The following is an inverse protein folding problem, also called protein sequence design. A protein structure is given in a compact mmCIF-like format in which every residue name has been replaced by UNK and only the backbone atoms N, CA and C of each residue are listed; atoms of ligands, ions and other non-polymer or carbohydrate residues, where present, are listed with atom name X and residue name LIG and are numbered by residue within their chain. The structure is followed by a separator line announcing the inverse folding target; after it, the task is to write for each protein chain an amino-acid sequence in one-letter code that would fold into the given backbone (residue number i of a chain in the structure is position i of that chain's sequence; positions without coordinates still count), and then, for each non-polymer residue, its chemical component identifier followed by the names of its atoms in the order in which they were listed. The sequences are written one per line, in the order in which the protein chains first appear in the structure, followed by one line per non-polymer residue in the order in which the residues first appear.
data_IF_658640560975
#
_entry.id   IF_658640560975
#
_cell.length_a   1.000
_cell.length_b   1.000
_cell.length_c   1.000
_cell.angle_alpha   90.00
_cell.angle_beta   90.00
_cell.angle_gamma   90.00
#
_symmetry.space_group_name_H-M   'P 1'
#
loop_
_entity.id
_entity.type
_entity.pdbx_description
1 polymer ?
#
# COMPACT_ATOMS: atom_id res chain seq x y z
N UNK A 1 -15.71 2.65 -16.91
CA UNK A 1 -14.15 2.01 -16.43
C UNK A 1 -14.71 1.48 -15.06
N UNK A 2 -14.94 0.33 -14.55
CA UNK A 2 -15.45 -0.01 -12.99
C UNK A 2 -14.83 -1.45 -12.60
N UNK A 3 -13.37 -1.42 -11.92
CA UNK A 3 -13.06 -2.05 -11.73
C UNK A 3 -13.37 -2.42 -10.43
N UNK A 4 -14.37 -3.18 -10.26
CA UNK A 4 -15.40 -3.60 -9.14
C UNK A 4 -13.75 -4.74 -8.84
N UNK A 5 -13.60 -4.55 -7.83
CA UNK A 5 -12.51 -5.61 -7.19
C UNK A 5 -13.30 -6.49 -6.63
N UNK A 6 -13.95 -8.02 -6.88
CA UNK A 6 -14.62 -8.65 -6.13
C UNK A 6 -13.44 -9.64 -5.70
N UNK A 7 -13.15 -9.62 -4.25
CA UNK A 7 -12.20 -10.57 -3.33
C UNK A 7 -13.68 -10.57 -2.85
N UNK A 8 -14.09 -12.19 -2.48
CA UNK A 8 -15.03 -12.71 -1.76
C UNK A 8 -14.92 -12.40 -0.41
N UNK A 9 -16.01 -12.48 0.42
CA UNK A 9 -16.60 -12.06 1.73
C UNK A 9 -15.20 -12.13 2.23
N UNK A 10 -14.64 -11.76 3.79
CA UNK A 10 -13.41 -11.95 4.50
C UNK A 10 -14.04 -12.91 5.41
N UNK A 11 -13.23 -13.96 5.14
CA UNK A 11 -13.16 -14.83 6.55
C UNK A 11 -12.79 -14.28 7.69
N UNK A 12 -13.60 -15.51 8.96
CA UNK A 12 -13.02 -15.25 10.34
C UNK A 12 -11.31 -15.28 10.37
N UNK A 13 -11.10 -16.32 9.75
CA UNK A 13 -9.44 -16.42 9.59
C UNK A 13 -8.93 -15.62 9.05
N UNK A 14 -9.34 -14.82 8.12
CA UNK A 14 -8.53 -13.69 6.92
C UNK A 14 -8.43 -12.56 8.23
N UNK A 15 -9.52 -12.50 8.80
CA UNK A 15 -9.89 -11.11 9.98
C UNK A 15 -8.48 -11.47 11.54
N UNK A 16 -8.59 -13.05 11.39
CA UNK A 16 -7.42 -12.89 12.60
C UNK A 16 -5.87 -12.74 12.49
N UNK A 17 -5.53 -13.43 11.05
CA UNK A 17 -4.50 -12.88 10.11
C UNK A 17 -4.28 -11.86 10.08
N UNK A 18 -4.77 -10.93 9.78
CA UNK A 18 -5.06 -9.31 9.64
C UNK A 18 -4.39 -8.65 10.56
N UNK A 19 -5.58 -9.25 11.81
CA UNK A 19 -5.13 -8.37 13.05
C UNK A 19 -3.83 -9.00 13.70
N UNK A 20 -3.27 -10.24 13.28
CA UNK A 20 -1.52 -10.48 13.96
C UNK A 20 -1.27 -9.49 13.19
N UNK A 21 -1.32 -9.48 11.95
CA UNK A 21 -0.02 -8.77 11.02
C UNK A 21 -0.08 -7.23 11.32
N UNK A 22 -1.33 -6.77 11.75
CA UNK A 22 -1.07 -5.57 12.55
C UNK A 22 -0.24 -4.86 13.45
N UNK A 23 -0.79 -6.14 14.60
CA UNK A 23 0.01 -6.62 16.12
C UNK A 23 1.78 -6.47 15.63
N UNK A 24 1.78 -7.13 14.93
CA UNK A 24 3.58 -7.74 14.34
C UNK A 24 4.25 -6.62 13.71
N UNK A 25 3.41 -5.52 13.24
CA UNK A 25 3.76 -4.71 12.45
C UNK A 25 3.77 -3.53 13.38
N UNK A 26 3.25 -3.12 14.79
CA UNK A 26 3.40 -2.48 15.66
C UNK A 26 2.51 -1.05 16.07
N UNK A 27 1.34 -1.37 15.11
CA UNK A 27 0.13 -0.83 15.19
C UNK A 27 -1.43 -1.11 16.06
N UNK A 28 -1.34 -0.33 17.15
CA UNK A 28 -2.19 -0.66 17.65
C UNK A 28 -3.90 -1.12 17.19
N UNK A 29 -4.19 -2.03 17.36
CA UNK A 29 -5.91 -2.33 17.04
C UNK A 29 -6.60 -2.21 18.47
N UNK A 30 -6.90 -0.39 18.26
CA UNK A 30 -8.13 -0.42 19.43
C UNK A 30 -9.09 -1.03 19.51
N UNK A 31 -9.13 -2.10 20.46
CA UNK A 31 -10.70 -2.60 20.69
C UNK A 31 -11.56 -2.40 21.78
N UNK A 32 -11.68 -0.92 22.32
CA UNK A 32 -12.14 -0.72 23.36
C UNK A 32 -12.37 0.91 23.47
N UNK A 33 -13.16 1.41 22.72
CA UNK A 33 -13.76 2.58 22.87
C UNK A 33 -14.98 2.36 22.42
N UNK A 34 -16.69 2.46 23.09
CA UNK A 34 -18.12 2.46 22.09
C UNK A 34 -18.74 3.72 21.80
N UNK A 35 -17.36 4.56 20.92
CA UNK A 35 -17.62 5.55 20.53
C UNK A 35 -17.48 5.27 19.06
N UNK A 36 -18.43 6.03 18.24
CA UNK A 36 -17.83 5.71 16.60
C UNK A 36 -16.60 5.89 15.96
N UNK A 37 -16.20 4.51 15.53
CA UNK A 37 -15.99 4.31 14.20
C UNK A 37 -15.32 4.71 13.12
N UNK A 38 -13.96 5.19 13.88
CA UNK A 38 -12.61 5.26 14.07
C UNK A 38 -11.59 4.15 13.61
N UNK A 39 -12.04 3.22 12.51
CA UNK A 39 -11.16 1.72 12.56
C UNK A 39 -10.11 2.84 11.85
N UNK A 40 -9.00 2.01 12.93
CA UNK A 40 -7.44 2.86 12.49
C UNK A 40 -7.03 2.74 10.85
N UNK A 41 -6.97 3.94 10.38
CA UNK A 41 -6.28 3.77 9.34
C UNK A 41 -5.48 2.66 8.61
N UNK A 42 -4.76 1.70 9.66
CA UNK A 42 -3.87 0.85 9.11
C UNK A 42 -4.69 -0.45 9.11
N UNK A 43 -6.06 -0.68 10.00
CA UNK A 43 -6.94 -1.57 9.64
C UNK A 43 -8.01 -1.10 8.38
N UNK A 44 -8.30 -0.09 7.72
CA UNK A 44 -8.39 -0.36 6.80
C UNK A 44 -8.01 -0.28 5.48
N UNK A 45 -6.84 0.13 5.40
CA UNK A 45 -5.67 -0.41 4.72
C UNK A 45 -5.13 -1.58 4.36
N UNK A 46 -5.16 -2.19 5.07
CA UNK A 46 -4.83 -3.53 5.48
C UNK A 46 -6.00 -4.53 4.23
N UNK A 47 -7.42 -4.35 4.94
CA UNK A 47 -8.37 -4.69 4.38
C UNK A 47 -8.53 -4.12 2.87
N UNK A 48 -8.14 -3.16 2.75
CA UNK A 48 -8.50 -2.69 1.48
C UNK A 48 -6.85 -3.34 0.39
N UNK A 49 -5.48 -4.03 0.41
CA UNK A 49 -4.93 -4.61 0.21
C UNK A 49 -4.91 -6.15 0.13
N UNK A 50 -5.59 -6.77 1.45
CA UNK A 50 -6.59 -8.09 1.07
C UNK A 50 -7.04 -8.12 -0.02
N UNK A 51 -8.62 -7.27 0.11
CA UNK A 51 -9.42 -7.04 -0.93
C UNK A 51 -8.62 -7.03 -2.37
N UNK A 52 -7.25 -6.05 -2.45
CA UNK A 52 -6.90 -5.86 -3.55
C UNK A 52 -6.07 -7.43 -4.19
N UNK A 53 -6.29 -8.37 -3.25
CA UNK A 53 -5.54 -9.44 -3.99
C UNK A 53 -4.18 -9.99 -3.10
N UNK A 54 -3.95 -9.32 -2.17
CA UNK A 54 -2.74 -9.38 -1.69
C UNK A 54 -3.21 -10.27 -0.53
N UNK A 55 -2.57 -11.52 -0.64
CA UNK A 55 -3.10 -12.96 0.05
C UNK A 55 -2.26 -13.16 1.17
N UNK A 56 -0.88 -12.73 1.01
CA UNK A 56 0.43 -13.31 1.06
C UNK A 56 0.91 -12.03 2.42
N UNK A 57 0.69 -13.30 3.92
CA UNK A 57 0.93 -12.56 4.63
C UNK A 57 2.30 -11.28 5.17
N UNK A 58 3.95 -12.15 4.36
CA UNK A 58 4.57 -11.23 4.20
C UNK A 58 4.47 -10.21 3.35
N UNK A 59 3.90 -10.07 1.90
CA UNK A 59 3.75 -9.08 1.86
C UNK A 59 2.90 -8.12 2.56
N UNK A 60 2.14 -8.29 2.73
CA UNK A 60 0.34 -7.27 3.50
C UNK A 60 1.95 -6.41 4.48
N UNK A 61 2.68 -7.23 5.09
CA UNK A 61 3.41 -6.88 6.15
C UNK A 61 4.48 -5.77 5.52
N UNK A 62 4.81 -6.39 4.96
CA UNK A 62 6.10 -5.24 3.72
C UNK A 62 5.03 -4.05 3.21
N UNK A 63 4.24 -4.44 2.72
CA UNK A 63 3.50 -3.01 2.02
C UNK A 63 3.14 -2.17 2.97
N UNK A 64 2.23 -2.80 4.14
CA UNK A 64 2.11 -1.67 4.76
C UNK A 64 3.07 -1.03 5.89
N UNK A 65 4.12 -1.73 5.76
CA UNK A 65 5.17 -1.16 6.69
C UNK A 65 5.97 -0.21 5.90
N UNK A 66 5.58 -0.23 4.42
CA UNK A 66 6.30 0.84 3.05
C UNK A 66 4.72 2.32 3.12
N UNK A 67 3.61 1.67 3.02
CA UNK A 67 2.79 2.90 2.65
C UNK A 67 2.92 3.50 4.05
N UNK A 68 3.06 3.26 5.38
CA UNK A 68 3.21 3.97 6.83
C UNK A 68 4.68 4.67 7.12
N UNK A 69 5.71 4.39 6.04
CA UNK A 69 7.22 4.96 6.07
C UNK A 69 8.06 4.18 6.95
N UNK A 70 7.47 3.02 7.58
CA UNK A 70 8.35 2.61 8.62
C UNK A 70 9.14 1.64 7.59
N UNK A 71 9.45 1.68 6.38
CA UNK A 71 10.12 0.57 5.77
C UNK A 71 10.37 1.77 4.52
N UNK A 72 11.78 1.74 4.08
CA UNK A 72 11.59 2.55 2.71
C UNK A 72 12.07 1.47 1.73
N UNK A 73 11.49 1.25 0.65
CA UNK A 73 11.68 0.29 -0.34
C UNK A 73 13.05 1.13 -1.08
N UNK A 74 14.02 0.36 -1.24
CA UNK A 74 14.86 0.59 -2.34
C UNK A 74 14.42 1.34 -3.47
N UNK A 75 14.45 2.83 -3.52
CA UNK A 75 13.98 3.78 -5.05
C UNK A 75 15.10 3.21 -5.57
N UNK A 76 14.13 2.30 -6.71
CA UNK A 76 14.84 2.22 -8.42
C UNK A 76 15.99 3.51 -8.30
N UNK A 77 17.39 3.71 -8.29
CA UNK A 77 17.67 4.39 -8.36
C UNK A 77 17.15 5.10 -9.40
N UNK A 78 16.55 6.45 -9.74
CA UNK A 78 16.20 7.18 -10.68
C UNK A 78 17.08 6.79 -12.18
N UNK A 79 16.78 6.69 -12.85
CA UNK A 79 17.30 6.36 -14.59
C UNK A 79 18.35 7.98 -14.56
N UNK A 80 19.46 7.41 -14.47
CA UNK A 80 20.38 8.73 -15.15
C UNK A 80 19.89 10.14 -15.73
N UNK A 81 20.68 11.07 -15.49
CA UNK A 81 19.99 12.62 -15.59
C UNK A 81 19.21 12.33 -17.15
N UNK A 82 18.17 13.03 -16.89
CA UNK A 82 17.80 13.03 -18.59
C UNK A 82 18.63 14.16 -19.64
N UNK A 83 18.48 13.57 -20.47
CA UNK A 83 19.10 14.63 -21.79
C UNK A 83 18.80 15.94 -21.80
N UNK A 84 19.97 17.31 -21.80
CA UNK A 84 19.45 18.39 -22.05
C UNK A 84 18.36 18.64 -22.40
N UNK A 85 18.37 18.47 -24.21
CA UNK A 85 17.40 18.36 -24.78
C UNK A 85 15.87 17.65 -24.67
N UNK A 86 15.92 17.16 -23.64
CA UNK A 86 14.61 16.44 -23.72
C UNK A 86 13.30 16.93 -23.15
N UNK A 87 13.31 18.00 -23.28
CA UNK A 87 12.69 18.90 -22.45
C UNK A 87 12.52 20.19 -23.60
N UNK A 88 13.81 20.60 -24.49
CA UNK A 88 13.82 21.50 -25.11
C UNK A 88 12.94 21.43 -26.46
N UNK A 89 12.66 20.19 -26.85
CA UNK A 89 12.53 19.55 -28.34
C UNK A 89 13.85 19.63 -29.27
N UNK A 90 13.42 19.11 -30.33
CA UNK A 90 14.52 18.52 -31.14
C UNK A 90 15.50 20.10 -31.50
N UNK A 91 16.04 20.45 -31.72
CA UNK A 91 17.10 21.57 -32.71
C UNK A 91 16.52 21.08 -34.24
N UNK A 92 15.44 22.05 -34.46
CA UNK A 92 15.48 21.94 -35.79
C UNK A 92 16.71 22.59 -36.68
N UNK A 93 16.48 21.30 -37.54
CA UNK A 93 18.02 21.84 -38.84
C UNK A 93 17.25 22.79 -39.36
N UNK A 94 17.25 23.41 -39.49
CA UNK A 94 17.36 24.86 -40.27
C UNK A 94 18.55 25.17 -41.12
N UNK A 95 18.49 24.98 -42.14
CA UNK A 95 19.11 24.87 -43.38
C UNK A 95 18.26 26.38 -43.66
#
# INVERSE_FOLDING_TARGET
MSSAQKYGPISPHDLNMLRSLLVDAGFEIDTYSGDDRSFNKATCKIIDLFQGGMTDPFKLKGEMLFLFGVQKRERVPSRGPLPRYAIQGLPGFGR
#
